data_IF_979727287642
#
_entry.id   IF_979727287642
#
_cell.length_a   1.000
_cell.length_b   1.000
_cell.length_c   1.000
_cell.angle_alpha   90.00
_cell.angle_beta   90.00
_cell.angle_gamma   90.00
#
_symmetry.space_group_name_H-M   'P 1'
#
loop_
_entity.id
_entity.type
_entity.pdbx_description
1 polymer ?
#
# COMPACT_ATOMS: atom_id res chain seq x y z
N UNK A 1 -12.44 -2.07 0.57
CA UNK A 1 -13.28 -2.66 1.46
C UNK A 1 -13.33 -4.34 1.00
N UNK A 2 -14.00 -4.35 -0.47
CA UNK A 2 -13.88 -5.59 -0.57
C UNK A 2 -13.12 -6.44 -1.12
N UNK A 3 -11.31 -6.26 -0.95
CA UNK A 3 -10.76 -6.85 -0.06
C UNK A 3 -10.49 -7.64 0.64
N UNK A 4 -10.90 -6.61 1.98
CA UNK A 4 -10.63 -7.24 3.03
C UNK A 4 -11.79 -8.45 3.17
N UNK A 5 -13.14 -8.23 2.35
CA UNK A 5 -14.13 -9.05 2.50
C UNK A 5 -13.60 -10.81 1.82
N UNK A 6 -12.96 -10.21 0.58
CA UNK A 6 -11.75 -11.37 0.28
C UNK A 6 -11.15 -12.22 0.75
N UNK A 7 -10.31 -11.88 1.73
CA UNK A 7 -9.57 -11.86 2.79
C UNK A 7 -10.05 -12.88 3.89
N UNK A 8 -10.96 -12.27 4.36
CA UNK A 8 -12.17 -13.36 5.44
C UNK A 8 -12.67 -14.35 4.95
N UNK A 9 -13.48 -14.14 3.83
CA UNK A 9 -13.60 -15.50 2.98
C UNK A 9 -12.69 -16.30 2.97
N UNK A 10 -11.37 -16.22 2.69
CA UNK A 10 -10.19 -17.35 2.05
C UNK A 10 -10.18 -17.09 0.84
N UNK A 11 -10.91 -15.95 -0.22
CA UNK A 11 -10.71 -16.92 -1.75
C UNK A 11 -9.38 -15.57 -2.00
N UNK A 12 -8.54 -14.48 -1.25
CA UNK A 12 -7.44 -13.86 -1.32
C UNK A 12 -6.44 -14.00 -0.19
N UNK A 13 -5.24 -14.40 -0.95
CA UNK A 13 -4.55 -14.42 -0.07
C UNK A 13 -3.09 -13.28 -0.65
N UNK A 14 -3.05 -12.28 -0.72
CA UNK A 14 -2.06 -10.99 -1.20
C UNK A 14 -1.18 -11.57 -0.42
N UNK A 15 0.20 -11.18 -0.31
CA UNK A 15 1.62 -11.65 -0.40
C UNK A 15 1.64 -10.30 0.19
N UNK A 16 1.59 -8.89 0.25
CA UNK A 16 1.11 -7.88 0.68
C UNK A 16 -0.01 -6.94 0.32
N UNK A 17 -0.05 -5.70 1.39
CA UNK A 17 -1.33 -4.57 0.67
C UNK A 17 -0.90 -3.04 0.96
N UNK A 18 -0.73 -2.09 -0.41
CA UNK A 18 -0.55 -1.22 -0.24
C UNK A 18 -1.99 -0.61 0.32
N UNK A 19 -2.26 0.13 0.92
CA UNK A 19 -3.43 0.53 1.11
C UNK A 19 -3.44 2.64 1.08
N UNK A 20 -3.68 2.69 -0.05
CA UNK A 20 -3.01 3.85 -0.41
C UNK A 20 -4.50 4.77 -1.15
N UNK A 21 -6.00 4.71 -1.05
CA UNK A 21 -7.04 4.94 -1.27
C UNK A 21 -6.97 6.82 -1.10
N UNK A 22 -7.44 7.21 -2.07
CA UNK A 22 -7.51 9.25 -1.92
C UNK A 22 -9.18 9.19 -1.92
N UNK A 23 -9.76 10.42 -1.07
CA UNK A 23 -10.78 10.86 -1.16
C UNK A 23 -11.51 11.69 -0.17
N UNK A 24 -12.90 11.50 -0.21
CA UNK A 24 -13.40 12.31 0.87
C UNK A 24 -14.39 11.23 1.85
N UNK A 25 -14.70 10.52 0.66
CA UNK A 25 -15.90 9.20 1.64
C UNK A 25 -15.38 8.04 1.70
N UNK A 26 -15.50 7.27 2.84
CA UNK A 26 -15.20 6.04 2.99
C UNK A 26 -13.70 5.53 3.31
N UNK A 27 -12.95 6.78 2.74
CA UNK A 27 -11.33 6.63 3.08
C UNK A 27 -10.71 6.23 3.89
N UNK A 28 -11.14 6.65 5.17
CA UNK A 28 -10.05 6.68 6.21
C UNK A 28 -10.98 5.21 7.03
N UNK A 29 -11.93 4.53 6.62
CA UNK A 29 -12.41 3.46 6.89
C UNK A 29 -12.24 2.27 6.47
N UNK A 30 -11.76 2.22 4.79
CA UNK A 30 -11.15 1.36 4.21
C UNK A 30 -9.53 1.08 4.19
N UNK A 31 -9.09 1.74 5.25
CA UNK A 31 -7.51 1.81 5.07
C UNK A 31 -7.53 1.15 7.04
N UNK A 32 -8.39 1.70 7.88
CA UNK A 32 -8.47 1.04 8.68
C UNK A 32 -9.08 -0.59 8.69
N UNK A 33 -10.23 -1.09 7.74
CA UNK A 33 -10.34 -2.22 7.44
C UNK A 33 -9.12 -3.23 7.18
N UNK A 34 -8.22 -2.60 7.35
CA UNK A 34 -6.85 -3.24 6.58
C UNK A 34 -5.82 -3.73 7.47
N UNK A 35 -5.92 -2.54 8.58
CA UNK A 35 -5.26 -3.36 10.10
C UNK A 35 -4.96 -3.95 11.10
N UNK A 36 -6.56 -4.81 11.19
CA UNK A 36 -6.55 -6.03 11.60
C UNK A 36 -5.61 -7.17 11.42
N UNK A 37 -5.56 -7.28 9.71
CA UNK A 37 -4.65 -8.76 9.22
C UNK A 37 -3.42 -8.82 9.66
N UNK A 38 -3.07 -8.78 10.54
CA UNK A 38 -1.70 -9.04 11.42
C UNK A 38 -0.41 -9.91 10.25
N UNK A 39 -1.34 -11.07 10.01
CA UNK A 39 -0.39 -11.84 9.20
C UNK A 39 0.32 -11.09 7.64
N UNK A 40 -0.29 -10.31 6.94
CA UNK A 40 -0.38 -10.02 5.95
C UNK A 40 0.27 -8.75 5.87
N UNK A 41 1.95 -8.33 5.08
CA UNK A 41 2.39 -6.94 5.68
C UNK A 41 1.97 -6.03 4.75
N UNK A 42 2.09 -4.90 5.40
CA UNK A 42 1.19 -3.72 4.71
C UNK A 42 1.98 -2.10 4.59
N UNK A 43 1.39 -1.23 3.83
CA UNK A 43 2.10 -0.27 3.88
C UNK A 43 0.47 0.87 3.79
N UNK A 44 -0.08 1.21 4.94
CA UNK A 44 -0.87 2.10 5.12
C UNK A 44 -0.62 3.90 5.01
N UNK A 45 -1.23 4.38 4.21
CA UNK A 45 -0.87 6.01 4.28
C UNK A 45 -2.08 6.84 4.49
N UNK A 46 -1.69 7.27 5.98
CA UNK A 46 -2.78 7.78 6.94
C UNK A 46 -3.88 8.87 6.46
N UNK A 47 -4.84 8.47 7.13
CA UNK A 47 -5.94 9.94 6.49
C UNK A 47 -6.67 9.87 5.22
N UNK A 48 -7.12 10.97 4.83
CA UNK A 48 -7.79 10.92 3.23
C UNK A 48 -6.71 10.79 1.84
N UNK A 49 -5.25 11.27 2.27
CA UNK A 49 -4.31 11.63 0.83
C UNK A 49 -4.02 10.00 0.51
N UNK A 50 -3.75 9.73 -0.60
CA UNK A 50 -3.48 8.44 -1.18
C UNK A 50 -3.11 8.85 -3.28
N UNK A 51 -3.39 7.78 -3.78
CA UNK A 51 -3.96 7.94 -4.75
C UNK A 51 -2.69 7.01 -6.16
N UNK A 52 -3.28 6.98 -6.70
CA UNK A 52 -2.32 6.13 -7.75
C UNK A 52 -0.73 6.68 -7.75
N UNK A 53 -0.54 7.70 -8.38
CA UNK A 53 0.64 8.15 -7.92
C UNK A 53 1.71 7.72 -6.71
N UNK A 54 0.98 7.50 -5.86
CA UNK A 54 1.46 6.98 -4.78
C UNK A 54 1.63 5.91 -4.49
N UNK A 55 0.66 5.06 -4.84
CA UNK A 55 0.88 3.77 -4.78
C UNK A 55 1.90 3.21 -5.90
N UNK A 56 2.28 3.76 -6.76
CA UNK A 56 3.08 3.20 -7.80
C UNK A 56 4.21 3.71 -7.30
N UNK A 57 4.54 4.73 -7.14
CA UNK A 57 5.90 5.04 -6.22
C UNK A 57 6.13 3.87 -5.25
N UNK A 58 5.25 3.66 -3.78
CA UNK A 58 5.73 2.80 -3.17
C UNK A 58 5.99 1.65 -3.53
N UNK A 59 5.19 1.14 -4.89
CA UNK A 59 5.69 -0.65 -5.31
C UNK A 59 6.74 -0.18 -6.28
N UNK A 60 7.30 0.26 -6.84
CA UNK A 60 8.33 0.86 -7.36
C UNK A 60 9.76 0.90 -6.35
N UNK A 61 9.37 1.84 -5.13
CA UNK A 61 10.66 1.45 -4.24
C UNK A 61 10.91 0.14 -3.16
N UNK A 62 9.68 -1.10 -3.40
CA UNK A 62 9.81 -2.18 -2.61
C UNK A 62 10.85 -2.68 -3.84
N UNK A 63 10.43 -2.73 -4.91
CA UNK A 63 10.75 -3.19 -6.20
C UNK A 63 12.49 -2.68 -6.64
N UNK A 64 12.87 -1.64 -6.25
CA UNK A 64 13.86 -1.51 -6.58
C UNK A 64 14.81 -1.13 -5.37
N UNK A 65 14.71 -1.91 -4.35
CA UNK A 65 14.72 -1.73 -3.04
C UNK A 65 16.13 -2.09 -2.71
N UNK A 66 16.96 -2.86 -3.73
CA UNK A 66 18.29 -3.74 -3.22
C UNK A 66 19.00 -2.85 -4.21
N UNK A 67 18.57 -2.12 -4.84
CA UNK A 67 19.40 -1.12 -6.26
C UNK A 67 19.51 0.13 -5.97
N UNK A 68 18.42 0.41 -4.32
CA UNK A 68 18.62 2.06 -3.83
C UNK A 68 19.99 1.80 -3.31
N UNK A 69 20.48 0.91 -2.49
CA UNK A 69 22.08 1.50 -2.18
C UNK A 69 22.86 1.99 -3.10
N UNK A 70 22.80 1.83 -4.65
CA UNK A 70 23.64 1.89 -5.85
C UNK A 70 23.46 3.52 -5.99
N UNK A 71 22.17 3.40 -5.68
CA UNK A 71 21.63 5.04 -6.39
C UNK A 71 22.06 6.20 -5.50
N UNK A 72 22.45 7.07 -6.26
CA UNK A 72 22.50 8.47 -5.82
C UNK A 72 21.84 9.67 -5.81
N UNK A 73 20.48 9.37 -5.61
CA UNK A 73 19.48 11.15 -6.06
C UNK A 73 20.07 12.42 -6.32
N UNK A 74 19.81 12.92 -7.23
CA UNK A 74 20.21 13.88 -7.91
C UNK A 74 21.72 14.18 -8.34
N UNK A 75 22.42 12.82 -8.55
CA UNK A 75 23.82 12.66 -9.11
C UNK A 75 23.91 11.94 -9.93
N UNK A 76 22.84 11.32 -10.31
CA UNK A 76 22.66 10.66 -11.75
C UNK A 76 21.19 10.12 -12.33
N UNK A 77 20.81 11.22 -12.51
CA UNK A 77 19.60 12.30 -13.19
C UNK A 77 19.82 13.17 -13.38
#
# INVERSE_FOLDING_TARGET
MELCSLIRSGKARPAGIIAAPVGFVHVKESKHMVKPFTDIPKIIVEGRKGGSNLAATLVNSILCFNDAEALKPGRDV
#
